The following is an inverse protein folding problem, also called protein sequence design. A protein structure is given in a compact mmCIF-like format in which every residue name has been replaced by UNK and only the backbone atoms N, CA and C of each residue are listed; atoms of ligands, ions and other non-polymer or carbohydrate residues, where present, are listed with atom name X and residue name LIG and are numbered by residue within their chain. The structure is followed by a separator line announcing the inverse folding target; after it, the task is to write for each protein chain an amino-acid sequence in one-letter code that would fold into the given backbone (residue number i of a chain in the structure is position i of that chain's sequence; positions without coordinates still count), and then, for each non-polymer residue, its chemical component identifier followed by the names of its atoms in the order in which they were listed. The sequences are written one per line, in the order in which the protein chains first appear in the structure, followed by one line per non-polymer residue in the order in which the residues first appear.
data_IF_801021037644
#
_entry.id   IF_801021037644
#
_cell.length_a   1.000
_cell.length_b   1.000
_cell.length_c   1.000
_cell.angle_alpha   90.00
_cell.angle_beta   90.00
_cell.angle_gamma   90.00
#
_symmetry.space_group_name_H-M   'P 1'
#
loop_
_entity.id
_entity.type
_entity.pdbx_description
1 polymer ?
#
# COMPACT_ATOMS: atom_id res chain seq x y z
N UNK A 1 15.78 1.99 15.23
CA UNK A 1 14.71 2.13 15.07
C UNK A 1 14.64 2.34 13.39
N UNK A 2 13.80 1.73 12.43
CA UNK A 2 13.79 1.72 11.24
C UNK A 2 13.63 3.51 11.09
N UNK A 3 14.48 3.59 9.81
CA UNK A 3 14.14 5.07 9.10
C UNK A 3 13.47 5.01 8.27
N UNK A 4 12.20 5.85 7.90
CA UNK A 4 11.43 5.97 7.21
C UNK A 4 12.02 6.56 5.46
N UNK A 5 13.00 6.89 5.65
CA UNK A 5 13.66 7.52 4.46
C UNK A 5 14.94 6.00 3.94
N UNK A 6 15.12 5.63 4.89
CA UNK A 6 16.05 4.41 4.21
C UNK A 6 14.97 3.41 3.77
N UNK A 7 14.15 3.44 4.34
CA UNK A 7 12.67 2.25 3.85
C UNK A 7 12.01 2.88 2.84
N UNK A 8 11.85 3.79 2.36
CA UNK A 8 10.79 4.18 1.15
C UNK A 8 12.04 4.22 0.13
N UNK A 9 13.69 4.38 0.12
CA UNK A 9 13.98 4.02 -0.99
C UNK A 9 14.23 2.90 -1.21
N UNK A 10 14.58 1.96 -0.19
CA UNK A 10 14.67 0.60 -0.06
C UNK A 10 13.53 0.07 -1.07
N UNK A 11 12.17 0.22 -0.94
CA UNK A 11 10.78 0.11 -1.13
C UNK A 11 11.15 0.74 -3.23
N UNK A 12 11.45 1.26 -3.12
CA UNK A 12 11.34 2.28 -4.42
C UNK A 12 12.58 1.47 -5.40
N UNK A 13 13.60 1.34 -4.55
CA UNK A 13 14.67 0.38 -4.99
C UNK A 13 14.47 -1.25 -5.54
N UNK A 14 13.53 -1.50 -5.04
CA UNK A 14 12.72 -2.88 -5.24
C UNK A 14 11.40 -2.77 -6.43
N UNK A 15 11.27 -1.98 -6.97
CA UNK A 15 10.12 -1.46 -7.52
C UNK A 15 9.15 -1.16 -7.19
N UNK A 16 8.77 -1.03 -6.03
CA UNK A 16 7.51 -0.77 -5.19
C UNK A 16 7.28 0.83 -5.82
N UNK A 17 6.62 1.31 -6.57
CA UNK A 17 6.11 2.39 -7.33
C UNK A 17 4.50 2.44 -7.29
N UNK A 18 3.64 2.14 -6.08
CA UNK A 18 2.25 2.45 -6.31
C UNK A 18 1.93 2.28 -4.52
N UNK A 19 1.35 3.66 -4.07
CA UNK A 19 1.31 3.47 -2.87
C UNK A 19 -0.15 3.49 -2.33
N UNK A 20 -1.05 3.07 -1.32
CA UNK A 20 -2.11 3.75 -1.34
C UNK A 20 -2.99 2.95 0.38
N UNK A 21 -3.48 3.19 0.93
CA UNK A 21 -3.90 2.92 2.13
C UNK A 21 -5.30 3.75 2.65
N UNK A 22 -5.77 3.68 4.12
CA UNK A 22 -5.98 4.81 5.17
C UNK A 22 -5.03 5.04 5.94
N UNK A 23 -4.95 6.98 5.58
CA UNK A 23 -4.07 7.34 6.40
C UNK A 23 -3.65 6.82 7.80
N UNK A 24 -3.04 6.28 8.88
CA UNK A 24 -2.54 6.05 10.03
C UNK A 24 -1.50 7.05 10.92
N UNK A 25 -1.99 6.90 11.95
CA UNK A 25 -0.64 7.78 13.07
C UNK A 25 0.94 7.47 12.91
N UNK A 26 0.99 5.95 13.11
CA UNK A 26 1.68 5.44 13.51
C UNK A 26 2.43 4.74 11.87
N UNK A 27 2.24 5.36 10.48
CA UNK A 27 2.85 5.02 10.00
C UNK A 27 3.37 6.37 8.78
N UNK A 28 2.90 7.61 9.76
CA UNK A 28 2.60 8.80 9.45
C UNK A 28 3.58 10.06 8.54
N UNK A 29 4.89 9.31 9.65
CA UNK A 29 6.56 9.89 8.83
C UNK A 29 6.85 9.27 7.17
N UNK A 30 5.90 7.54 7.32
CA UNK A 30 6.63 6.76 6.19
C UNK A 30 5.86 7.29 5.18
N UNK A 31 4.55 7.27 5.39
CA UNK A 31 3.50 8.17 4.46
C UNK A 31 3.77 9.41 4.30
N UNK A 32 4.12 10.51 4.85
CA UNK A 32 4.76 11.93 4.33
C UNK A 32 5.59 11.97 3.59
N UNK A 33 6.98 11.06 3.31
CA UNK A 33 8.04 11.05 2.54
C UNK A 33 7.43 10.22 1.30
N UNK A 34 6.83 9.19 1.39
CA UNK A 34 6.24 8.70 0.20
C UNK A 34 5.41 10.02 -0.84
N UNK A 35 4.61 10.28 -0.06
CA UNK A 35 3.86 11.47 -0.88
C UNK A 35 4.58 12.66 -1.19
N UNK A 36 5.54 12.99 -1.10
CA UNK A 36 6.77 14.28 -1.38
C UNK A 36 7.35 13.73 -2.01
N UNK A 37 7.44 12.47 -2.91
CA UNK A 37 8.08 11.65 -3.84
C UNK A 37 7.17 11.85 -5.08
N UNK A 38 7.03 12.50 -5.97
CA UNK A 38 6.85 12.03 -7.52
C UNK A 38 6.95 10.79 -7.80
N UNK A 39 8.30 9.88 -7.74
CA UNK A 39 8.74 8.77 -7.44
C UNK A 39 7.81 7.53 -7.12
N UNK A 40 7.14 8.15 -6.20
CA UNK A 40 6.09 6.95 -5.01
C UNK A 40 4.68 7.71 -5.01
N UNK A 41 3.68 7.37 -6.11
CA UNK A 41 2.83 8.22 -5.84
C UNK A 41 1.84 7.72 -4.76
N UNK A 42 1.03 8.16 -3.74
CA UNK A 42 0.53 7.55 -2.83
C UNK A 42 -1.23 8.00 -3.20
N UNK A 43 -2.06 7.35 -2.66
CA UNK A 43 -3.20 7.49 -2.97
C UNK A 43 -4.10 7.17 -1.72
N UNK A 44 -4.38 8.34 -1.16
CA UNK A 44 -5.44 7.44 0.51
C UNK A 44 -6.77 7.46 0.03
N UNK A 45 -6.96 6.32 0.63
CA UNK A 45 -8.35 5.92 0.19
C UNK A 45 -9.28 5.85 1.66
N UNK A 46 -10.64 5.63 1.53
CA UNK A 46 -11.57 6.07 2.45
C UNK A 46 -11.88 4.61 3.27
N UNK A 47 -11.34 3.24 3.05
CA UNK A 47 -11.11 2.36 3.48
C UNK A 47 -10.57 1.63 3.10
N UNK A 48 -10.44 0.32 3.68
CA UNK A 48 -9.13 -0.19 3.79
C UNK A 48 -9.35 -1.48 2.05
N UNK A 49 -10.88 -2.03 2.50
CA UNK A 49 -11.17 -2.29 1.35
C UNK A 49 -10.87 -2.26 -0.36
N UNK A 50 -10.98 -0.65 -0.48
CA UNK A 50 -11.20 0.18 -1.75
C UNK A 50 -10.06 0.18 -1.94
N UNK A 51 -9.03 0.84 -0.75
CA UNK A 51 -7.27 0.69 -0.84
C UNK A 51 -7.21 -1.22 -1.98
N UNK A 52 -7.06 -1.79 -1.29
CA UNK A 52 -6.84 -3.37 -2.34
C UNK A 52 -7.72 -3.23 -3.13
N UNK A 53 -8.81 -3.03 -3.91
CA UNK A 53 -9.14 -2.45 -4.85
C UNK A 53 -8.34 -1.76 -5.98
N UNK A 54 -7.80 -0.75 -5.65
CA UNK A 54 -6.87 0.48 -5.98
C UNK A 54 -5.15 0.05 -6.57
N UNK A 55 -5.03 -0.99 -5.51
CA UNK A 55 -3.77 -1.70 -5.82
C UNK A 55 -3.95 -2.86 -7.05
N UNK A 56 -4.99 -3.55 -7.00
CA UNK A 56 -5.50 -4.51 -8.08
C UNK A 56 -5.06 -3.99 -9.30
N UNK A 57 -6.06 -2.84 -9.52
CA UNK A 57 -6.31 -1.96 -10.82
C UNK A 57 -4.51 -1.66 -11.31
N UNK A 58 -4.02 -0.98 -9.92
CA UNK A 58 -2.30 -0.81 -10.59
C UNK A 58 -1.40 -1.53 -10.87
N UNK A 59 -1.38 -2.91 -10.14
CA UNK A 59 -1.14 -3.91 -10.11
C UNK A 59 -1.50 -4.08 -12.01
N UNK A 60 -2.81 -4.40 -11.98
CA UNK A 60 -3.00 -4.75 -13.43
C UNK A 60 -2.56 -3.83 -14.69
N UNK A 61 -2.09 -2.51 -13.93
CA UNK A 61 -1.45 -1.42 -14.95
C UNK A 61 -0.34 -1.63 -15.28
N UNK A 62 0.74 -2.43 -14.63
CA UNK A 62 1.98 -2.92 -14.53
C UNK A 62 2.59 -1.94 -13.68
N UNK A 63 2.17 -1.31 -12.61
CA UNK A 63 2.84 -1.43 -10.93
C UNK A 63 2.87 -1.89 -10.20
N UNK A 64 3.70 -1.73 -9.20
CA UNK A 64 4.10 -2.73 -8.02
C UNK A 64 3.52 -2.23 -6.77
N UNK A 65 2.30 -2.74 -6.29
CA UNK A 65 1.62 -1.60 -5.18
C UNK A 65 1.72 -2.13 -3.66
N UNK A 66 2.13 -1.00 -2.87
CA UNK A 66 1.67 -1.24 -1.61
C UNK A 66 0.86 -0.66 -1.07
N UNK A 67 0.15 -1.45 -0.38
CA UNK A 67 -0.95 -1.03 1.21
C UNK A 67 -0.52 -1.07 2.39
N UNK A 68 -0.98 0.42 2.57
CA UNK A 68 -0.55 1.15 4.08
C UNK A 68 -1.40 0.94 4.57
N UNK A 69 -1.28 0.32 6.22
CA UNK A 69 -3.11 0.51 6.84
C UNK A 69 -2.47 0.20 8.08
N UNK A 70 -3.53 0.63 8.96
CA UNK A 70 -3.47 0.02 10.45
C UNK A 70 -4.18 -1.21 10.79
N UNK A 71 -3.42 -2.39 11.51
CA UNK A 71 -3.49 -3.75 11.71
C UNK A 71 -5.16 -4.09 11.98
N UNK A 72 -5.41 -2.80 12.52
CA UNK A 72 -7.47 -3.04 12.20
C UNK A 72 -8.10 -3.30 11.06
N UNK A 73 -7.43 -2.51 10.26
CA UNK A 73 -7.67 -2.55 8.74
C UNK A 73 -8.29 -3.82 8.09
N UNK A 74 -6.81 -4.45 8.78
CA UNK A 74 -7.25 -6.07 8.27
C UNK A 74 -8.10 -6.79 8.02
N UNK A 75 -9.22 -6.54 9.15
CA UNK A 75 -10.72 -7.01 9.02
C UNK A 75 -11.62 -6.74 7.73
N UNK A 76 -11.58 -5.38 7.03
CA UNK A 76 -11.95 -5.11 5.90
C UNK A 76 -11.94 -5.66 4.52
N UNK A 77 -10.01 -6.36 4.86
CA UNK A 77 -9.64 -6.24 3.39
C UNK A 77 -10.23 -7.44 3.09
N UNK A 78 -10.58 -8.76 4.46
CA UNK A 78 -10.10 -10.40 4.07
C UNK A 78 -11.01 -10.71 3.08
N UNK A 79 -12.85 -10.07 2.66
CA UNK A 79 -13.20 -10.40 1.56
C UNK A 79 -12.69 -9.98 0.02
N UNK A 80 -11.90 -8.71 0.02
CA UNK A 80 -11.21 -8.59 -0.93
C UNK A 80 -9.78 -9.15 -1.02
N UNK A 81 -9.22 -9.69 -0.14
CA UNK A 81 -8.12 -10.56 -0.73
C UNK A 81 -8.22 -12.04 -0.81
N UNK A 82 -9.52 -12.68 -0.22
CA UNK A 82 -10.05 -13.83 -0.60
C UNK A 82 -10.73 -13.86 -2.16
N UNK A 83 -11.46 -12.55 -2.36
CA UNK A 83 -12.87 -13.19 -3.58
C UNK A 83 -11.91 -12.14 -4.94
N UNK A 84 -10.46 -11.51 -4.68
CA UNK A 84 -9.79 -11.01 -5.75
C UNK A 84 -8.50 -10.93 -5.66
N UNK A 85 -7.48 -10.50 -5.13
CA UNK A 85 -6.27 -11.07 -4.56
C UNK A 85 -5.60 -12.57 -5.15
N UNK A 86 -6.27 -13.66 -4.30
CA UNK A 86 -6.07 -14.67 -4.03
C UNK A 86 -6.69 -15.71 -5.49
N UNK A 87 -7.84 -15.13 -5.96
CA UNK A 87 -8.39 -15.77 -6.93
C UNK A 87 -7.33 -15.51 -8.31
N UNK A 88 -7.29 -14.57 -8.52
CA UNK A 88 -6.59 -13.54 -9.86
C UNK A 88 -4.92 -13.81 -9.67
N UNK A 89 -4.41 -13.98 -8.44
CA UNK A 89 -3.42 -14.14 -8.10
C UNK A 89 -2.80 -13.07 -8.14
N UNK A 90 -3.02 -11.82 -7.69
CA UNK A 90 -2.80 -10.06 -8.08
C UNK A 90 -1.88 -9.97 -6.27
N UNK A 91 -0.64 -9.90 -6.61
CA UNK A 91 0.68 -9.80 -5.84
C UNK A 91 -0.07 -8.04 -4.88
N UNK A 92 0.38 -8.01 -3.66
CA UNK A 92 0.14 -6.96 -2.83
C UNK A 92 0.91 -6.74 -1.74
N UNK A 93 1.91 -5.94 -1.63
CA UNK A 93 2.46 -5.86 -0.37
C UNK A 93 2.07 -5.39 0.68
N UNK A 94 1.67 -5.57 1.82
CA UNK A 94 1.05 -5.32 2.60
C UNK A 94 1.78 -4.61 3.93
N UNK A 95 2.03 -3.19 4.30
CA UNK A 95 2.82 -2.64 5.88
C UNK A 95 1.56 -2.07 6.80
N UNK A 96 1.52 -3.15 7.57
CA UNK A 96 0.75 -2.93 8.91
C UNK A 96 1.36 -2.16 10.07
N UNK A 97 0.70 -1.58 10.56
CA UNK A 97 1.50 -0.38 12.54
C UNK A 97 0.53 -1.33 12.98
#
# INVERSE_FOLDING_TARGET
MLSSEIFSKLLLSKGFDFYTGVPCSLLSGLIRIIDDDPQTPYFPAVREDAAVGLCTGAYLAGKLPVLLMQNSGLGYCLNAFTSLNLIYKIPVLVIMS
#
